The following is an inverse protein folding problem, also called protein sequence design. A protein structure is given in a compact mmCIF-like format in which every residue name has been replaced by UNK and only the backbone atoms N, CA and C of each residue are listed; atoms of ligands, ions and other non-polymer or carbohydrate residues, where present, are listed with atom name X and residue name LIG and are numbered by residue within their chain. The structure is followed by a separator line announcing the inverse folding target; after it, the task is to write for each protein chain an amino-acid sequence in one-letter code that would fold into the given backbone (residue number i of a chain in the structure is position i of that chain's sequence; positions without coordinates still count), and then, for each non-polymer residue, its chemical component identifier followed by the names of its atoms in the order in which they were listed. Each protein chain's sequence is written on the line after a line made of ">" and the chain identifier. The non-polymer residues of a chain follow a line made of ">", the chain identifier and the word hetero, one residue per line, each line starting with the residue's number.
data_IF_210658898643
#
_entry.id   IF_210658898643
#
_cell.length_a   1.000
_cell.length_b   1.000
_cell.length_c   1.000
_cell.angle_alpha   90.00
_cell.angle_beta   90.00
_cell.angle_gamma   90.00
#
_symmetry.space_group_name_H-M   'P 1'
#
loop_
_entity.id
_entity.type
_entity.pdbx_description
1 polymer ?
#
# COMPACT_ATOMS: atom_id res chain seq x y z
N UNK A 1 5.99 -60.20 -16.67
CA UNK A 1 6.72 -58.99 -17.39
C UNK A 1 6.35 -57.86 -16.11
N UNK A 2 7.33 -57.63 -15.53
CA UNK A 2 6.94 -56.78 -14.51
C UNK A 2 7.53 -55.27 -15.56
N UNK A 3 6.36 -54.52 -15.47
CA UNK A 3 6.89 -53.09 -16.15
C UNK A 3 7.45 -52.21 -14.55
N UNK A 4 8.86 -52.11 -15.29
CA UNK A 4 9.43 -50.79 -14.00
C UNK A 4 9.04 -49.43 -14.70
N UNK A 5 8.21 -48.76 -13.60
CA UNK A 5 8.53 -47.38 -14.07
C UNK A 5 9.22 -46.65 -14.10
N UNK A 6 9.96 -45.53 -14.94
CA UNK A 6 10.80 -44.96 -15.40
C UNK A 6 11.14 -44.22 -14.38
N UNK A 7 12.41 -44.47 -13.66
CA UNK A 7 12.72 -43.76 -12.67
C UNK A 7 13.31 -41.88 -13.12
N UNK A 8 12.49 -41.36 -12.15
CA UNK A 8 12.58 -39.71 -12.41
C UNK A 8 14.18 -39.39 -12.37
N UNK A 9 14.55 -38.79 -13.19
CA UNK A 9 15.54 -37.96 -13.10
C UNK A 9 16.33 -36.82 -12.15
N UNK A 10 17.42 -36.75 -12.21
CA UNK A 10 18.24 -35.96 -11.17
C UNK A 10 17.89 -34.94 -10.99
N UNK A 11 17.67 -33.94 -12.41
CA UNK A 11 17.07 -32.77 -12.63
C UNK A 11 15.45 -32.49 -12.29
N UNK A 12 14.53 -33.50 -12.88
CA UNK A 12 13.27 -33.48 -12.44
C UNK A 12 13.17 -33.62 -11.05
N UNK A 13 13.93 -34.40 -9.89
CA UNK A 13 13.57 -34.55 -8.61
C UNK A 13 14.65 -33.00 -8.01
N UNK A 14 14.84 -32.78 -8.48
CA UNK A 14 15.55 -31.04 -8.58
C UNK A 14 14.87 -30.29 -8.42
N UNK A 15 13.82 -29.96 -9.45
CA UNK A 15 12.39 -29.02 -9.92
C UNK A 15 11.78 -29.91 -8.90
N UNK A 16 10.98 -30.25 -8.88
CA UNK A 16 10.58 -30.80 -7.53
C UNK A 16 10.73 -30.60 -6.30
N UNK A 17 11.92 -31.00 -5.89
CA UNK A 17 12.46 -30.34 -4.83
C UNK A 17 12.54 -28.57 -4.22
N UNK A 18 12.63 -27.87 -5.42
CA UNK A 18 12.35 -26.49 -5.54
C UNK A 18 11.67 -26.02 -5.60
N UNK A 19 10.19 -26.88 -6.39
CA UNK A 19 8.73 -26.71 -6.42
C UNK A 19 7.84 -27.20 -4.75
N UNK A 20 8.76 -27.87 -4.35
CA UNK A 20 8.09 -27.89 -2.34
C UNK A 20 8.85 -27.15 -1.47
N UNK A 21 10.29 -26.57 -1.72
CA UNK A 21 10.39 -25.19 -1.02
C UNK A 21 9.75 -24.11 -1.19
N UNK A 22 9.84 -23.91 -2.31
CA UNK A 22 9.08 -22.45 -2.60
C UNK A 22 7.02 -22.55 -1.87
N UNK A 23 6.25 -24.14 -1.67
CA UNK A 23 5.32 -24.23 -1.21
C UNK A 23 4.91 -24.31 0.42
N UNK A 24 6.43 -24.56 1.37
CA UNK A 24 6.82 -24.98 2.67
C UNK A 24 7.14 -23.14 3.03
N UNK A 25 7.81 -22.18 2.33
CA UNK A 25 7.79 -21.26 3.01
C UNK A 25 7.15 -20.19 2.85
N UNK A 26 5.75 -20.44 3.73
CA UNK A 26 4.52 -19.25 3.74
C UNK A 26 5.24 -17.98 4.08
N UNK A 27 5.23 -16.65 3.70
CA UNK A 27 6.15 -15.60 4.36
C UNK A 27 5.13 -15.20 5.33
N UNK A 28 5.73 -14.92 6.56
CA UNK A 28 5.10 -14.59 7.70
C UNK A 28 4.13 -13.46 7.57
N UNK A 29 4.07 -12.58 6.72
CA UNK A 29 2.71 -11.36 6.42
C UNK A 29 1.98 -12.30 5.82
N UNK A 30 1.79 -13.14 4.91
CA UNK A 30 0.98 -14.12 3.95
C UNK A 30 -0.37 -13.61 3.79
N UNK A 31 -0.60 -13.93 5.85
CA UNK A 31 -1.82 -13.88 6.14
C UNK A 31 -2.76 -12.10 6.27
N UNK A 32 -1.77 -11.37 5.83
CA UNK A 32 -2.05 -9.84 5.75
C UNK A 32 -2.53 -9.50 4.30
N UNK A 33 -1.33 -9.89 3.73
CA UNK A 33 -1.65 -9.73 2.10
C UNK A 33 -3.10 -10.45 1.83
N UNK A 34 -3.02 -11.63 2.29
CA UNK A 34 -4.42 -12.30 1.99
C UNK A 34 -6.00 -11.77 2.16
N UNK A 35 -5.88 -10.46 2.97
CA UNK A 35 -6.87 -9.50 3.33
C UNK A 35 -7.16 -8.31 2.14
N UNK A 36 -6.28 -8.19 1.30
CA UNK A 36 -6.28 -7.23 0.27
C UNK A 36 -7.35 -7.59 -0.61
N UNK A 37 -8.28 -6.98 -1.03
CA UNK A 37 -8.90 -7.24 -2.14
C UNK A 37 -9.07 -6.20 -3.16
N UNK A 38 -8.98 -6.76 -4.61
CA UNK A 38 -8.49 -8.06 -4.98
C UNK A 38 -7.16 -8.42 -5.23
N UNK A 39 -6.61 -9.54 -4.27
CA UNK A 39 -5.43 -9.96 -4.25
C UNK A 39 -4.66 -9.84 -5.44
N UNK A 40 -3.80 -8.86 -5.22
CA UNK A 40 -2.78 -8.83 -6.36
C UNK A 40 -1.38 -8.33 -6.54
N UNK A 41 -1.19 -8.86 -5.13
CA UNK A 41 0.06 -9.07 -4.60
C UNK A 41 0.87 -10.17 -5.18
N UNK A 42 1.99 -10.21 -5.07
CA UNK A 42 3.17 -11.26 -6.45
C UNK A 42 2.67 -11.67 -7.66
N UNK A 43 1.81 -11.04 -8.18
CA UNK A 43 1.29 -11.02 -9.61
C UNK A 43 1.78 -10.18 -10.48
N UNK A 44 2.87 -10.50 -11.11
CA UNK A 44 4.52 -9.48 -11.79
C UNK A 44 3.63 -9.89 -13.02
N UNK A 45 2.66 -10.77 -14.09
CA UNK A 45 1.89 -10.87 -15.30
C UNK A 45 1.38 -10.22 -15.79
N UNK A 46 2.35 -9.70 -16.79
CA UNK A 46 1.77 -8.49 -17.59
C UNK A 46 2.33 -7.19 -17.72
N UNK A 47 3.78 -7.20 -16.35
CA UNK A 47 4.46 -5.73 -16.06
C UNK A 47 5.13 -5.65 -16.80
N UNK A 48 5.37 -4.05 -17.13
CA UNK A 48 6.11 -3.73 -18.50
C UNK A 48 7.36 -2.80 -17.83
N UNK A 49 8.01 -3.56 -16.77
CA UNK A 49 9.54 -2.82 -15.98
C UNK A 49 10.54 -3.52 -16.56
N UNK A 50 10.93 -2.17 -17.00
CA UNK A 50 12.69 -2.73 -17.41
C UNK A 50 13.61 -2.73 -16.39
N UNK A 51 14.87 -3.01 -16.37
CA UNK A 51 16.21 -3.46 -15.74
C UNK A 51 16.29 -1.98 -14.96
N UNK A 52 16.42 -1.79 -13.83
CA UNK A 52 16.26 -0.52 -13.17
C UNK A 52 15.49 0.56 -13.46
N UNK A 53 14.35 0.25 -13.36
CA UNK A 53 13.45 1.34 -13.47
C UNK A 53 12.94 1.80 -12.07
N UNK A 54 12.38 2.93 -12.01
CA UNK A 54 12.42 3.54 -10.48
C UNK A 54 11.14 3.77 -10.20
N UNK A 55 10.82 3.34 -9.13
CA UNK A 55 9.20 3.69 -8.29
C UNK A 55 9.97 4.31 -7.26
N UNK A 56 8.81 5.57 -7.22
CA UNK A 56 8.97 6.89 -5.95
C UNK A 56 7.47 6.14 -4.50
N UNK A 57 7.98 5.84 -3.77
CA UNK A 57 6.99 5.64 -3.07
C UNK A 57 7.25 7.18 -1.76
N UNK A 58 6.23 7.67 -1.81
CA UNK A 58 6.04 9.02 -0.82
C UNK A 58 5.34 9.00 0.65
N UNK A 59 5.64 8.84 2.01
CA UNK A 59 4.66 8.47 2.99
C UNK A 59 4.07 10.15 3.93
N UNK A 60 3.90 10.20 4.79
CA UNK A 60 3.05 11.27 5.66
C UNK A 60 4.25 11.92 6.21
N UNK A 61 5.05 10.52 6.83
CA UNK A 61 6.19 11.13 7.64
C UNK A 61 7.15 9.95 7.92
N UNK A 62 8.03 10.42 8.41
CA UNK A 62 9.70 9.63 9.08
C UNK A 62 9.48 9.36 10.42
N UNK A 63 10.11 8.45 11.27
CA UNK A 63 10.78 8.51 12.61
C UNK A 63 9.49 8.06 13.35
N UNK A 64 8.43 7.45 12.97
CA UNK A 64 7.13 6.85 13.81
C UNK A 64 7.26 5.56 13.65
N UNK A 65 6.71 4.65 14.61
CA UNK A 65 6.53 3.45 14.21
C UNK A 65 5.55 2.60 13.47
N UNK A 66 4.73 3.94 12.73
CA UNK A 66 3.67 3.26 11.99
C UNK A 66 4.46 3.25 10.48
N UNK A 67 5.19 4.67 10.14
CA UNK A 67 5.43 5.04 9.07
C UNK A 67 7.58 4.06 9.32
N UNK A 68 7.52 3.62 10.15
CA UNK A 68 8.82 3.07 9.91
C UNK A 68 8.29 1.33 9.69
N UNK A 69 6.87 0.64 10.01
CA UNK A 69 6.40 -0.16 9.49
C UNK A 69 6.26 -0.04 8.21
N UNK A 70 5.47 0.89 7.35
CA UNK A 70 5.28 1.15 6.34
C UNK A 70 6.40 1.35 5.21
N UNK A 71 7.78 1.74 5.82
CA UNK A 71 8.94 1.51 5.17
C UNK A 71 9.57 0.52 4.68
N UNK A 72 9.61 -0.49 6.04
CA UNK A 72 9.44 -1.88 5.96
C UNK A 72 9.02 -2.80 5.02
N UNK A 73 7.93 -2.55 4.58
CA UNK A 73 6.55 -3.32 4.02
C UNK A 73 7.06 -2.39 2.30
N UNK A 74 7.54 -1.18 2.08
CA UNK A 74 8.00 -0.93 0.50
C UNK A 74 9.47 -1.92 0.50
N UNK A 75 10.08 -2.09 1.26
CA UNK A 75 11.23 -2.25 1.13
C UNK A 75 11.09 -4.26 0.73
N UNK A 76 10.54 -4.85 1.51
CA UNK A 76 10.02 -6.20 1.15
C UNK A 76 9.38 -6.14 -0.12
N UNK A 77 8.48 -5.71 -0.43
CA UNK A 77 7.73 -5.29 -2.34
C UNK A 77 8.92 -5.23 -2.30
N UNK A 78 9.71 -4.80 -2.43
CA UNK A 78 10.71 -4.10 -3.50
C UNK A 78 11.68 -5.52 -4.10
N UNK A 79 11.72 -6.16 -2.91
CA UNK A 79 12.95 -7.50 -2.70
C UNK A 79 11.99 -8.22 -3.36
N UNK A 80 10.56 -8.62 -3.28
CA UNK A 80 9.99 -9.75 -3.89
C UNK A 80 9.75 -8.93 -5.26
N UNK A 81 9.68 -8.14 -5.53
CA UNK A 81 9.03 -7.74 -7.25
C UNK A 81 10.45 -8.17 -7.48
N UNK A 82 11.79 -7.96 -7.18
CA UNK A 82 13.35 -8.41 -7.71
C UNK A 82 13.33 -9.70 -7.80
N UNK A 83 12.62 -10.06 -6.92
CA UNK A 83 13.13 -11.63 -6.84
C UNK A 83 12.41 -12.44 -8.02
N UNK A 84 10.96 -11.89 -8.35
CA UNK A 84 9.84 -12.74 -9.00
C UNK A 84 10.36 -11.97 -10.81
N UNK A 85 10.78 -11.23 -10.85
CA UNK A 85 11.71 -10.33 -12.19
C UNK A 85 12.40 -11.15 -12.76
N UNK A 86 13.76 -11.97 -11.46
CA UNK A 86 14.66 -12.02 -11.73
C UNK A 86 15.94 -11.22 -12.10
N UNK A 87 15.74 -9.99 -11.14
CA UNK A 87 16.50 -8.91 -11.45
C UNK A 87 17.84 -8.76 -9.93
N UNK A 88 19.17 -8.82 -10.32
CA UNK A 88 19.73 -8.80 -9.22
C UNK A 88 20.75 -7.34 -9.63
N UNK A 89 21.62 -7.25 -9.02
CA UNK A 89 22.35 -6.05 -8.29
C UNK A 89 22.03 -4.84 -9.10
N UNK A 90 22.61 -4.43 -10.02
CA UNK A 90 22.23 -2.91 -11.06
C UNK A 90 21.14 -2.70 -11.50
N UNK A 91 20.73 -3.97 -12.03
CA UNK A 91 19.55 -4.83 -13.13
C UNK A 91 18.03 -4.24 -11.83
N UNK A 92 18.20 -4.63 -10.65
CA UNK A 92 16.98 -3.91 -10.00
C UNK A 92 16.57 -3.14 -10.20
N UNK A 93 15.13 -2.98 -10.08
CA UNK A 93 13.86 -2.13 -9.73
C UNK A 93 14.60 -1.53 -8.75
N UNK A 94 14.92 0.04 -8.56
CA UNK A 94 14.84 0.62 -7.51
C UNK A 94 13.81 1.19 -7.04
N UNK A 95 13.57 0.90 -5.29
CA UNK A 95 11.78 2.05 -4.85
C UNK A 95 12.74 2.13 -4.03
N UNK A 96 12.00 3.81 -3.17
CA UNK A 96 12.59 4.71 -2.39
C UNK A 96 11.36 4.93 -1.91
N UNK A 97 11.52 5.36 -0.56
CA UNK A 97 10.45 5.69 0.48
C UNK A 97 11.34 7.21 0.70
N UNK A 98 10.11 7.93 0.85
CA UNK A 98 10.75 9.76 1.08
C UNK A 98 9.52 10.25 2.20
N UNK A 99 9.35 11.13 2.77
CA UNK A 99 8.26 11.97 3.66
C UNK A 99 8.97 12.62 3.74
N UNK A 100 7.69 13.73 4.34
CA UNK A 100 8.35 15.15 5.45
C UNK A 100 8.57 14.29 6.89
N UNK A 101 9.34 15.44 7.48
CA UNK A 101 9.32 14.77 9.00
C UNK A 101 8.37 14.79 9.99
N UNK A 102 7.35 15.55 9.51
CA UNK A 102 6.10 15.74 10.33
C UNK A 102 4.92 15.27 9.34
N UNK A 103 3.60 14.58 9.89
CA UNK A 103 2.79 13.78 9.13
C UNK A 103 1.65 14.76 8.74
N UNK A 104 1.76 16.18 9.27
CA UNK A 104 0.88 17.48 8.91
C UNK A 104 1.60 18.59 7.76
N UNK A 105 2.70 18.07 7.81
CA UNK A 105 3.29 19.29 6.79
C UNK A 105 2.75 18.81 5.23
N UNK A 106 1.86 19.62 4.81
CA UNK A 106 1.41 19.42 3.12
C UNK A 106 2.62 20.00 2.44
N UNK A 107 2.99 21.23 2.30
CA UNK A 107 3.86 21.95 1.24
C UNK A 107 5.13 21.08 1.14
N UNK A 108 5.56 20.01 2.51
CA UNK A 108 6.47 19.54 2.44
C UNK A 108 6.36 18.14 1.45
N UNK A 109 5.43 17.38 1.68
CA UNK A 109 5.02 16.83 0.61
C UNK A 109 4.88 16.89 -0.16
N UNK A 110 4.11 17.95 -0.71
CA UNK A 110 3.69 18.60 -2.75
C UNK A 110 5.35 18.90 -3.08
N UNK A 111 6.39 19.07 -2.63
CA UNK A 111 7.50 19.58 -2.79
C UNK A 111 8.53 18.47 -3.19
N UNK A 112 8.28 17.12 -1.88
CA UNK A 112 8.68 16.04 -2.33
C UNK A 112 8.34 15.40 -3.59
N UNK A 113 6.91 15.48 -3.47
CA UNK A 113 6.14 15.21 -5.07
C UNK A 113 6.68 15.67 -6.16
N UNK A 114 6.91 16.77 -6.49
CA UNK A 114 7.72 17.83 -7.49
C UNK A 114 8.45 17.26 -7.88
N UNK A 115 9.44 16.54 -6.38
CA UNK A 115 10.78 16.46 -6.43
C UNK A 115 11.49 15.14 -7.52
N UNK A 116 10.35 14.16 -6.89
CA UNK A 116 10.59 13.23 -6.98
C UNK A 116 10.08 12.60 -8.68
N UNK A 117 8.96 13.32 -9.19
CA UNK A 117 8.54 13.38 -10.26
C UNK A 117 9.31 14.11 -11.49
N UNK A 118 10.30 15.11 -10.83
CA UNK A 118 11.42 15.45 -11.75
C UNK A 118 12.12 13.99 -12.13
N UNK A 119 12.13 13.12 -11.65
CA UNK A 119 13.25 12.11 -11.41
C UNK A 119 12.29 11.17 -12.67
N UNK A 120 11.64 11.29 -13.00
CA UNK A 120 10.85 10.39 -14.09
C UNK A 120 10.56 9.17 -13.54
N UNK A 121 10.04 8.62 -12.06
CA UNK A 121 9.53 7.80 -12.06
C UNK A 121 8.79 6.72 -12.60
N UNK A 122 8.43 5.20 -13.02
CA UNK A 122 7.68 4.48 -13.82
C UNK A 122 6.47 4.55 -13.16
N UNK A 123 6.41 4.76 -11.40
CA UNK A 123 5.34 4.84 -10.96
C UNK A 123 5.66 5.32 -9.54
N UNK A 124 4.58 6.52 -9.15
CA UNK A 124 4.53 7.06 -7.50
C UNK A 124 3.47 5.89 -6.50
N UNK A 125 3.79 5.46 -5.64
CA UNK A 125 2.90 5.70 -4.86
C UNK A 125 2.84 6.63 -3.78
N UNK A 126 1.86 6.85 -3.29
CA UNK A 126 1.15 8.12 -2.19
C UNK A 126 0.40 7.91 -1.03
N UNK A 127 0.55 8.33 0.21
CA UNK A 127 -0.52 8.50 1.37
C UNK A 127 -0.26 9.83 1.54
N UNK A 128 -1.56 10.69 1.07
CA UNK A 128 -1.53 12.01 1.07
C UNK A 128 -2.46 12.62 2.23
N UNK A 129 -1.04 13.63 2.48
CA UNK A 129 -1.55 14.25 4.10
C UNK A 129 -2.90 15.54 4.28
N UNK A 130 -3.15 15.99 2.81
CA UNK A 130 -4.60 16.55 2.32
C UNK A 130 -5.23 15.98 1.82
N UNK A 131 -6.12 15.92 1.79
CA UNK A 131 -7.19 15.27 0.99
C UNK A 131 -7.46 15.99 -0.67
N UNK A 132 -7.16 17.06 -0.69
CA UNK A 132 -7.69 18.17 -1.75
C UNK A 132 -5.73 18.64 -1.96
N UNK A 133 -4.88 17.97 -1.51
CA UNK A 133 -3.36 18.98 -1.98
C UNK A 133 -3.11 17.56 -3.27
N UNK A 134 -1.88 18.22 -3.67
CA UNK A 134 -1.19 17.59 -5.11
C UNK A 134 -2.08 17.26 -6.36
N UNK A 135 -2.82 18.21 -6.57
CA UNK A 135 -4.15 18.33 -7.92
C UNK A 135 -2.77 18.87 -9.31
N UNK A 136 -2.09 19.76 -8.85
CA UNK A 136 -1.35 20.16 -10.09
C UNK A 136 -0.05 18.98 -10.17
N UNK A 137 0.12 18.33 -9.10
CA UNK A 137 1.17 17.72 -9.24
C UNK A 137 0.59 16.38 -10.15
N UNK A 138 -0.34 15.97 -9.42
CA UNK A 138 -1.40 14.68 -10.05
C UNK A 138 -1.60 14.98 -11.72
N UNK A 139 -2.07 16.29 -11.88
CA UNK A 139 -1.84 16.74 -13.43
C UNK A 139 -0.76 16.10 -14.39
N UNK A 140 0.35 16.68 -13.05
CA UNK A 140 1.45 16.46 -14.20
C UNK A 140 2.40 15.11 -14.66
N UNK A 141 1.58 14.22 -13.29
CA UNK A 141 1.47 13.21 -13.56
C UNK A 141 1.10 12.32 -14.29
N UNK A 142 -0.23 12.29 -14.85
CA UNK A 142 -1.04 11.94 -15.83
C UNK A 142 -0.69 12.65 -17.45
N UNK A 143 -0.11 13.76 -17.55
CA UNK A 143 0.33 14.27 -19.04
C UNK A 143 1.83 13.71 -19.05
N UNK A 144 2.76 13.29 -18.30
CA UNK A 144 3.53 12.43 -18.55
C UNK A 144 3.22 11.01 -18.40
N UNK A 145 2.38 10.78 -18.17
CA UNK A 145 2.01 8.79 -18.41
C UNK A 145 2.51 8.49 -17.12
N UNK A 146 2.75 9.07 -15.88
CA UNK A 146 3.78 8.42 -14.41
C UNK A 146 1.73 7.70 -13.87
N UNK A 147 1.57 6.66 -13.59
CA UNK A 147 0.91 6.24 -12.66
C UNK A 147 1.09 6.65 -11.12
N UNK A 148 -0.05 7.23 -11.06
CA UNK A 148 -0.16 7.44 -9.15
C UNK A 148 -1.21 5.92 -8.57
N UNK A 149 -0.51 5.64 -7.35
CA UNK A 149 -1.37 4.83 -6.50
C UNK A 149 -1.32 5.73 -5.44
N UNK A 150 -2.49 5.72 -4.48
CA UNK A 150 -2.77 6.34 -3.04
C UNK A 150 -2.74 5.09 -2.67
N UNK A 151 -2.23 5.06 -1.58
CA UNK A 151 -1.96 3.91 -0.22
C UNK A 151 -2.27 4.99 1.53
N UNK A 152 -3.39 4.03 2.32
CA UNK A 152 -3.75 4.54 3.35
C UNK A 152 -4.34 5.73 3.69
N UNK A 153 -3.84 6.60 2.65
CA UNK A 153 -4.74 8.10 2.93
C UNK A 153 -4.95 8.46 1.49
N UNK A 154 -6.15 8.77 0.64
CA UNK A 154 -6.50 8.84 -0.75
C UNK A 154 -6.47 10.24 -1.28
N UNK A 155 -6.93 10.27 -2.32
CA UNK A 155 -6.92 11.78 -2.95
C UNK A 155 -8.42 11.86 -3.87
N UNK A 156 -9.08 13.16 -3.75
CA UNK A 156 -10.31 13.84 -4.44
C UNK A 156 -9.75 13.60 -5.90
N UNK A 157 -8.66 13.11 -6.31
CA UNK A 157 -8.29 13.47 -7.29
C UNK A 157 -8.72 12.33 -8.13
N UNK A 158 -8.91 12.93 -9.80
CA UNK A 158 -9.76 11.37 -10.53
C UNK A 158 -9.17 10.73 -11.12
N UNK A 159 -7.75 10.80 -11.25
CA UNK A 159 -6.61 10.43 -12.13
C UNK A 159 -5.73 8.86 -11.92
N UNK A 160 -6.50 8.74 -10.22
CA UNK A 160 -5.14 8.19 -9.75
C UNK A 160 -5.71 6.44 -10.58
N UNK A 161 -4.78 5.78 -10.05
CA UNK A 161 -4.48 4.89 -11.19
C UNK A 161 -5.90 3.80 -9.84
N UNK A 162 -5.07 3.64 -8.85
CA UNK A 162 -5.63 2.82 -7.68
C UNK A 162 -5.30 3.38 -6.09
N UNK A 163 -6.07 3.07 -5.35
CA UNK A 163 -6.01 3.60 -4.13
C UNK A 163 -6.04 1.73 -3.11
N UNK A 164 -5.09 1.85 -2.04
CA UNK A 164 -5.04 0.58 -0.98
C UNK A 164 -4.98 1.05 -0.10
N UNK A 165 -5.97 0.86 0.57
CA UNK A 165 -6.60 1.48 1.83
C UNK A 165 -7.29 0.43 2.59
N UNK A 166 -7.49 0.84 4.16
CA UNK A 166 -8.80 0.34 4.97
C UNK A 166 -9.69 1.16 4.46
N UNK A 167 -10.92 0.00 4.66
CA UNK A 167 -12.50 0.72 4.39
C UNK A 167 -12.37 1.60 5.61
N UNK A 168 -12.46 2.88 5.05
CA UNK A 168 -12.00 3.73 6.67
C UNK A 168 -13.84 4.24 7.07
N UNK A 169 -14.53 3.80 5.96
CA UNK A 169 -16.05 3.77 6.74
C UNK A 169 -16.38 3.25 7.13
N UNK A 170 -16.16 1.65 7.31
CA UNK A 170 -16.82 0.18 7.68
C UNK A 170 -16.02 0.62 9.03
N UNK A 171 -14.84 1.07 9.01
CA UNK A 171 -14.19 1.30 10.25
C UNK A 171 -14.70 1.95 11.48
N UNK A 172 -15.11 2.99 10.86
CA UNK A 172 -15.88 3.96 11.85
C UNK A 172 -17.34 3.87 12.42
N UNK A 173 -17.36 3.14 11.13
CA UNK A 173 -18.89 2.71 11.46
C UNK A 173 -18.73 1.79 13.12
N UNK A 174 -17.75 0.37 12.59
CA UNK A 174 -17.62 -0.35 13.61
C UNK A 174 -17.39 -0.13 14.99
N UNK A 175 -16.70 0.58 14.74
CA UNK A 175 -15.46 1.59 16.41
C UNK A 175 -17.13 1.86 17.04
N UNK A 176 -17.88 3.05 16.42
CA UNK A 176 -19.00 3.77 17.21
C UNK A 176 -20.21 2.40 17.62
N UNK A 177 -20.32 1.85 16.72
CA UNK A 177 -21.29 0.42 17.18
C UNK A 177 -20.51 -0.63 18.68
N UNK A 178 -19.34 -0.61 18.55
CA UNK A 178 -18.84 -1.25 19.18
C UNK A 178 -18.69 -0.30 20.68
N UNK A 179 -18.68 1.01 20.63
CA UNK A 179 -18.83 2.60 21.57
C UNK A 179 -20.11 2.33 22.24
N UNK A 180 -21.31 2.33 21.20
CA UNK A 180 -22.64 2.45 21.83
C UNK A 180 -23.21 1.22 22.25
N UNK A 181 -22.44 -0.27 21.49
CA UNK A 181 -23.16 -1.37 22.48
C UNK A 181 -21.92 -1.61 24.24
N UNK A 182 -20.97 -1.13 23.87
CA UNK A 182 -20.33 -0.60 25.61
C UNK A 182 -21.22 0.28 26.64
N UNK A 183 -21.40 1.01 25.70
CA UNK A 183 -22.00 2.27 26.77
C UNK A 183 -23.62 1.77 26.90
N UNK A 184 -24.47 1.13 26.51
CA UNK A 184 -25.76 0.85 26.89
C UNK A 184 -26.59 2.03 25.92
N UNK A 185 -26.31 2.16 24.97
CA UNK A 185 -26.75 3.52 23.63
C UNK A 185 -27.48 4.47 24.56
N UNK A 186 -26.59 5.18 25.54
CA UNK A 186 -26.88 6.28 26.06
C UNK A 186 -25.68 6.66 26.48
N UNK A 187 -25.55 8.27 26.69
CA UNK A 187 -24.28 8.61 27.49
C UNK A 187 -23.68 9.90 26.52
N UNK A 188 -22.69 10.29 26.73
CA UNK A 188 -22.02 11.14 25.89
C UNK A 188 -20.35 10.47 25.30
N UNK A 189 -20.07 10.54 24.23
CA UNK A 189 -18.88 10.38 23.34
C UNK A 189 -17.94 11.46 22.80
N UNK A 190 -16.62 11.58 22.87
CA UNK A 190 -15.82 12.35 22.43
C UNK A 190 -15.04 11.73 21.49
N UNK A 191 -14.89 12.13 20.07
CA UNK A 191 -13.95 11.41 19.11
C UNK A 191 -12.96 11.77 19.08
N UNK A 192 -11.84 11.76 19.21
CA UNK A 192 -10.25 12.04 18.93
C UNK A 192 -9.73 11.85 17.81
N UNK A 193 -9.95 13.04 16.51
CA UNK A 193 -9.38 12.67 15.59
C UNK A 193 -7.74 13.15 15.42
N UNK A 194 -7.13 11.81 14.45
CA UNK A 194 -5.77 12.45 13.75
C UNK A 194 -5.72 13.23 13.88
N UNK A 195 -6.13 14.06 12.10
CA UNK A 195 -6.67 14.92 11.73
C UNK A 195 -7.67 15.43 11.10
N UNK A 196 -7.67 16.68 10.17
CA UNK A 196 -8.53 17.24 10.00
C UNK A 196 -9.05 17.42 8.37
N UNK A 197 -7.70 16.74 7.86
CA UNK A 197 -7.76 17.18 6.19
C UNK A 197 -7.45 15.60 5.60
N UNK A 198 -7.01 14.52 6.54
CA UNK A 198 -6.89 13.50 5.37
C UNK A 198 -8.33 12.76 5.12
N UNK A 199 -7.99 12.20 4.23
CA UNK A 199 -9.14 11.12 3.62
C UNK A 199 -9.46 10.14 4.76
N UNK A 200 -8.63 9.19 5.18
CA UNK A 200 -8.64 8.36 6.05
C UNK A 200 -9.67 9.00 7.59
N UNK A 201 -8.93 9.99 8.34
CA UNK A 201 -9.15 11.00 9.12
C UNK A 201 -10.77 10.48 9.20
N UNK A 202 -10.84 12.11 7.93
CA UNK A 202 -12.26 12.72 7.60
C UNK A 202 -13.49 11.15 7.64
N UNK A 203 -12.92 10.31 6.58
CA UNK A 203 -14.23 9.16 6.75
C UNK A 203 -14.61 8.45 7.86
N UNK A 204 -13.50 7.94 8.52
CA UNK A 204 -13.64 7.74 10.07
C UNK A 204 -14.20 8.10 10.83
N UNK A 205 -14.15 9.80 11.00
CA UNK A 205 -15.01 10.87 11.58
C UNK A 205 -16.41 10.70 11.12
N UNK A 206 -16.43 10.71 10.20
CA UNK A 206 -18.22 11.04 9.68
C UNK A 206 -18.91 9.90 9.69
N UNK A 207 -18.24 8.47 9.49
CA UNK A 207 -18.96 7.46 9.42
C UNK A 207 -19.44 7.04 11.22
N UNK A 208 -18.48 7.58 12.24
CA UNK A 208 -18.77 7.13 14.00
C UNK A 208 -19.82 8.69 14.00
N UNK A 209 -19.56 9.68 13.65
CA UNK A 209 -20.53 10.59 13.82
C UNK A 209 -22.06 9.86 13.52
N UNK A 210 -22.31 10.07 12.27
CA UNK A 210 -23.17 9.30 11.22
C UNK A 210 -23.78 8.03 11.92
N UNK A 211 -22.97 6.96 12.55
CA UNK A 211 -23.61 6.12 12.91
C UNK A 211 -24.17 6.41 14.59
N UNK A 212 -23.36 6.88 15.11
CA UNK A 212 -23.73 7.07 16.53
C UNK A 212 -25.10 8.23 16.62
N UNK A 213 -25.60 8.96 15.47
CA UNK A 213 -26.54 10.52 15.46
C UNK A 213 -27.39 9.52 14.87
N UNK A 214 -27.17 8.47 14.22
CA UNK A 214 -28.58 7.83 13.43
C UNK A 214 -29.05 6.68 14.37
N UNK A 215 -28.16 5.64 14.90
CA UNK A 215 -28.52 4.30 15.45
C UNK A 215 -28.75 4.35 16.71
N UNK A 216 -27.63 4.88 17.63
CA UNK A 216 -28.03 5.24 18.98
C UNK A 216 -28.90 5.80 19.67
#
# INVERSE_FOLDING_TARGET
>A
GCQQTPKATDEEKKIEAEKNTTKTEEKEYQGKLDLISPAAYNNTNGLKLKKGDYISIIGKANGTQYWDEVKKGVTQAAEDLNASLGYTGKDKIKVTYNAPDKADNVDDQVNLLDEELDRYPVAVGISIVDLQACQVQFDLATDSEIPVVTFDSGSDYQGVAADVSTDNVAAGTEAAQRLAEEMGDSGEAVLFIQDSKSQAALQREKAATDELTANH
#
